data_IF_840795608885
#
_entry.id   IF_840795608885
#
_cell.length_a   1.000
_cell.length_b   1.000
_cell.length_c   1.000
_cell.angle_alpha   90.00
_cell.angle_beta   90.00
_cell.angle_gamma   90.00
#
_symmetry.space_group_name_H-M   'P 1'
#
loop_
_entity.id
_entity.type
_entity.pdbx_description
1 polymer ?
#
# COMPACT_ATOMS: atom_id res chain seq x y z
N UNK A 1 -33.38 2.78 14.48
CA UNK A 1 -31.43 3.31 14.94
C UNK A 1 -30.40 2.35 14.64
N UNK A 2 -29.54 3.22 13.95
CA UNK A 2 -28.61 2.76 13.45
C UNK A 2 -27.07 1.78 14.38
N UNK A 3 -27.62 0.65 14.41
CA UNK A 3 -26.44 0.03 15.36
C UNK A 3 -25.32 0.52 15.48
N UNK A 4 -24.85 1.14 15.73
CA UNK A 4 -23.48 2.32 15.92
C UNK A 4 -22.28 0.71 15.58
N UNK A 5 -21.34 1.83 14.93
CA UNK A 5 -19.96 0.94 14.47
C UNK A 5 -19.29 0.09 15.65
N UNK A 6 -19.06 -1.19 15.58
CA UNK A 6 -17.93 -1.45 16.97
C UNK A 6 -16.69 -1.26 16.44
N UNK A 7 -16.40 0.12 17.03
CA UNK A 7 -15.33 0.99 17.44
C UNK A 7 -13.42 0.00 17.31
N UNK A 8 -14.20 -0.66 18.72
CA UNK A 8 -12.95 -1.33 18.80
C UNK A 8 -12.51 -2.40 17.39
N UNK A 9 -13.47 -3.04 17.12
CA UNK A 9 -13.24 -3.84 15.86
C UNK A 9 -12.70 -3.35 14.67
N UNK A 10 -12.95 -1.60 14.34
CA UNK A 10 -12.57 -1.00 13.13
C UNK A 10 -11.55 -0.39 13.36
N UNK A 11 -11.01 -0.09 14.57
CA UNK A 11 -10.03 0.34 14.69
C UNK A 11 -8.59 -0.54 14.69
N UNK A 12 -9.07 -1.94 15.06
CA UNK A 12 -8.14 -3.47 14.61
C UNK A 12 -7.81 -3.77 13.52
N UNK A 13 -8.58 -3.12 12.61
CA UNK A 13 -8.97 -3.30 10.93
C UNK A 13 -8.02 -2.31 10.51
N UNK A 14 -8.52 -1.05 10.87
CA UNK A 14 -7.42 0.32 10.56
C UNK A 14 -5.98 -0.24 10.71
N UNK A 15 -5.76 -0.67 11.92
CA UNK A 15 -4.14 -0.68 12.09
C UNK A 15 -3.68 -2.11 11.62
N UNK A 16 -4.33 -2.84 11.09
CA UNK A 16 -4.00 -4.39 9.68
C UNK A 16 -3.93 -3.98 9.04
N UNK A 17 -5.13 -3.05 8.19
CA UNK A 17 -4.72 -2.45 6.77
C UNK A 17 -3.27 -1.41 7.02
N UNK A 18 -3.26 -0.87 7.88
CA UNK A 18 -2.05 0.15 7.97
C UNK A 18 -0.77 -0.84 7.76
N UNK A 19 -0.80 -1.95 8.69
CA UNK A 19 0.02 -2.95 8.90
C UNK A 19 0.65 -3.24 6.78
N UNK A 20 -0.15 -4.08 6.67
CA UNK A 20 -0.61 -4.46 5.37
C UNK A 20 0.37 -3.63 4.44
N UNK A 21 -0.36 -2.19 4.31
CA UNK A 21 -0.01 -0.97 3.38
C UNK A 21 1.85 -1.37 3.87
N UNK A 22 2.32 -0.78 5.04
CA UNK A 22 3.99 -0.84 5.22
C UNK A 22 4.58 -2.14 4.59
N UNK A 23 4.10 -3.39 4.68
CA UNK A 23 4.52 -4.77 4.01
C UNK A 23 4.43 -4.72 2.82
N UNK A 24 3.76 -4.27 1.89
CA UNK A 24 3.65 -4.06 0.58
C UNK A 24 4.72 -3.03 -0.14
N UNK A 25 4.54 -1.91 0.82
CA UNK A 25 5.80 -0.68 0.29
C UNK A 25 7.49 -1.61 0.71
N UNK A 26 7.28 -2.27 1.74
CA UNK A 26 8.29 -2.69 1.75
C UNK A 26 8.71 -3.71 0.71
N UNK A 27 7.98 -4.98 0.46
CA UNK A 27 8.40 -5.86 -0.73
C UNK A 27 8.47 -4.56 -2.00
N UNK A 28 8.21 -4.01 -2.20
CA UNK A 28 8.18 -2.94 -3.33
C UNK A 28 9.36 -2.58 -3.19
N UNK A 29 10.28 -2.15 -2.52
CA UNK A 29 11.61 -1.36 -2.41
C UNK A 29 12.15 -2.69 -2.45
N UNK A 30 12.22 -3.84 -1.84
CA UNK A 30 13.39 -4.97 -1.79
C UNK A 30 13.36 -5.42 -3.38
N UNK A 31 12.19 -5.09 -4.22
CA UNK A 31 11.89 -5.81 -4.99
C UNK A 31 12.49 -4.91 -6.24
N UNK A 32 12.52 -3.83 -6.25
CA UNK A 32 13.25 -2.20 -6.35
C UNK A 32 15.13 -2.58 -6.43
N UNK A 33 15.52 -2.38 -5.47
CA UNK A 33 16.97 -3.41 -4.85
C UNK A 33 17.43 -4.38 -6.06
N UNK A 34 16.45 -5.42 -5.81
CA UNK A 34 16.61 -6.25 -6.78
C UNK A 34 16.57 -5.89 -8.28
N UNK A 35 15.72 -5.04 -8.99
CA UNK A 35 16.22 -4.93 -10.69
C UNK A 35 17.22 -3.94 -10.50
N UNK A 36 17.49 -3.37 -9.19
CA UNK A 36 18.80 -2.74 -9.73
C UNK A 36 19.96 -3.33 -9.51
N UNK A 37 19.93 -4.38 -8.81
CA UNK A 37 20.96 -5.12 -9.27
C UNK A 37 21.73 -5.82 -10.57
N UNK A 38 19.80 -6.28 -10.89
CA UNK A 38 20.37 -7.16 -11.83
C UNK A 38 20.79 -5.98 -13.26
N UNK A 39 20.46 -4.71 -13.16
CA UNK A 39 20.68 -3.86 -14.39
C UNK A 39 21.81 -3.53 -13.96
N UNK A 40 22.73 -3.64 -13.18
CA UNK A 40 24.45 -3.57 -12.70
C UNK A 40 24.88 -5.23 -13.41
N UNK A 41 24.30 -6.06 -13.40
CA UNK A 41 25.14 -7.35 -13.41
C UNK A 41 24.72 -8.08 -15.00
N UNK A 42 23.80 -7.77 -15.32
CA UNK A 42 23.45 -8.36 -16.63
C UNK A 42 23.14 -6.75 -17.88
N UNK A 43 23.89 -7.12 -18.47
CA UNK A 43 23.86 -6.17 -20.23
C UNK A 43 23.65 -6.66 -21.11
N UNK A 44 22.65 -6.35 -21.95
CA UNK A 44 21.91 -6.45 -23.23
C UNK A 44 20.41 -6.24 -23.20
N UNK A 45 19.73 -5.79 -24.85
CA UNK A 45 18.60 -5.54 -24.50
C UNK A 45 17.58 -6.17 -23.87
N UNK A 46 17.81 -7.50 -23.61
CA UNK A 46 16.75 -8.05 -23.25
C UNK A 46 16.85 -7.70 -21.17
N UNK A 47 17.58 -7.32 -20.91
CA UNK A 47 17.91 -6.55 -19.38
C UNK A 47 17.21 -5.12 -18.90
N UNK A 48 17.21 -4.65 -20.47
CA UNK A 48 16.62 -3.39 -20.31
C UNK A 48 15.59 -3.54 -20.74
N UNK A 49 14.61 -4.40 -21.11
CA UNK A 49 13.84 -4.41 -21.59
C UNK A 49 12.54 -4.95 -19.96
N UNK A 50 13.57 -5.76 -19.37
CA UNK A 50 13.43 -6.44 -18.10
C UNK A 50 13.00 -5.07 -17.41
N UNK A 51 14.43 -3.98 -17.18
CA UNK A 51 14.48 -3.17 -15.82
C UNK A 51 13.19 -2.10 -16.44
N UNK A 52 12.86 -2.16 -17.33
CA UNK A 52 11.94 -1.10 -17.86
C UNK A 52 10.76 -1.46 -17.75
N UNK A 53 10.08 -2.49 -17.89
CA UNK A 53 8.82 -3.39 -17.57
C UNK A 53 8.53 -3.04 -16.23
N UNK A 54 9.74 -3.48 -15.19
CA UNK A 54 9.41 -3.20 -13.87
C UNK A 54 9.31 -1.19 -13.46
N UNK A 55 10.23 -1.31 -14.18
CA UNK A 55 9.93 0.23 -13.81
C UNK A 55 8.26 1.56 -14.05
N UNK A 56 8.27 0.93 -15.50
CA UNK A 56 7.43 2.12 -15.98
C UNK A 56 5.77 1.12 -15.94
N UNK A 57 5.54 -0.42 -14.96
CA UNK A 57 4.48 -1.32 -15.58
C UNK A 57 4.18 -1.54 -14.13
N UNK A 58 5.00 -2.78 -13.54
CA UNK A 58 4.82 -3.37 -12.38
C UNK A 58 5.12 -2.68 -11.21
N UNK A 59 6.01 -2.06 -10.89
CA UNK A 59 6.43 -0.60 -9.85
C UNK A 59 5.05 0.42 -9.69
N UNK A 60 4.76 0.80 -10.75
CA UNK A 60 3.72 1.73 -10.88
C UNK A 60 2.26 1.28 -10.79
N UNK A 61 2.23 0.08 -10.99
CA UNK A 61 0.83 -0.46 -10.31
C UNK A 61 0.93 -0.54 -8.58
N UNK A 62 1.56 -0.90 -8.36
CA UNK A 62 1.98 -1.75 -6.89
C UNK A 62 1.89 -0.12 -6.78
N UNK A 63 2.53 0.86 -7.18
CA UNK A 63 2.42 2.80 -6.32
C UNK A 63 0.97 2.53 -6.24
N UNK A 64 0.74 2.28 -7.31
CA UNK A 64 -1.29 3.01 -7.09
C UNK A 64 -1.65 1.87 -6.14
N UNK A 65 -1.81 0.56 -6.19
CA UNK A 65 -2.32 -0.22 -5.13
C UNK A 65 -2.00 0.76 -3.72
N UNK A 66 -0.90 0.67 -3.29
CA UNK A 66 -0.12 1.42 -2.04
C UNK A 66 -1.45 2.76 -2.03
N UNK A 67 -1.12 3.77 -2.96
CA UNK A 67 -2.07 4.81 -2.81
C UNK A 67 -3.61 4.52 -2.71
N UNK A 68 -4.32 3.88 -2.91
CA UNK A 68 -5.44 3.25 -3.11
C UNK A 68 -5.69 3.03 -1.57
N UNK A 69 -4.61 1.91 -0.62
CA UNK A 69 -5.05 1.72 0.69
C UNK A 69 -4.81 2.69 1.03
N UNK A 70 -3.96 3.67 1.38
CA UNK A 70 -4.00 4.78 2.19
C UNK A 70 -5.40 5.55 2.06
N UNK A 71 -5.31 5.57 0.84
CA UNK A 71 -6.74 6.14 0.89
C UNK A 71 -8.26 6.11 1.39
N UNK A 72 -8.00 4.43 1.27
CA UNK A 72 -9.34 3.71 1.98
C UNK A 72 -8.91 3.69 3.41
N UNK A 73 -7.68 3.43 4.06
CA UNK A 73 -7.05 3.99 5.41
C UNK A 73 -7.42 5.24 6.27
N UNK A 74 -7.61 6.33 5.24
CA UNK A 74 -7.59 7.31 5.42
C UNK A 74 -8.96 7.72 6.04
N UNK A 75 -9.87 7.26 4.93
CA UNK A 75 -11.42 7.45 5.19
C UNK A 75 -11.82 6.52 6.55
N UNK A 76 -11.52 5.76 6.62
CA UNK A 76 -11.59 4.74 7.87
C UNK A 76 -11.14 5.39 8.82
N UNK A 77 -10.12 6.23 9.06
CA UNK A 77 -9.74 6.91 10.19
C UNK A 77 -10.90 8.10 10.38
N UNK A 78 -11.68 9.11 9.02
CA UNK A 78 -12.25 10.20 9.32
C UNK A 78 -13.52 9.47 10.15
N UNK A 79 -14.07 8.33 9.40
CA UNK A 79 -15.39 7.89 9.77
C UNK A 79 -15.41 7.17 11.60
N UNK A 80 -14.16 6.87 11.57
CA UNK A 80 -14.35 6.56 13.02
C UNK A 80 -14.19 7.53 14.25
N UNK A 81 -13.25 8.82 13.78
CA UNK A 81 -13.68 10.37 14.11
C UNK A 81 -14.84 10.92 14.60
N UNK A 82 -15.35 10.38 13.39
CA UNK A 82 -16.60 11.21 13.50
C UNK A 82 -18.29 10.74 14.12
N UNK A 83 -17.95 9.06 14.15
CA UNK A 83 -18.73 8.47 15.39
C UNK A 83 -18.43 8.67 16.72
N UNK A 84 -16.90 8.65 16.97
CA UNK A 84 -16.51 9.72 18.05
C UNK A 84 -16.87 11.06 18.67
N UNK A 85 -17.64 11.40 17.87
CA UNK A 85 -18.08 12.94 18.17
C UNK A 85 -19.96 12.69 18.19
N UNK A 86 -20.19 12.26 17.73
CA UNK A 86 -21.76 11.97 17.76
C UNK A 86 -21.95 10.75 18.59
N UNK A 87 -20.89 9.93 19.07
CA UNK A 87 -21.48 8.95 20.08
C UNK A 87 -21.52 9.31 21.60
N UNK A 88 -21.09 10.33 21.82
CA UNK A 88 -21.05 11.45 23.12
C UNK A 88 -21.84 12.25 23.33
#
# INVERSE_FOLDING_TARGET
MWLGMNEKQVKAEAHNLQTHIKTLTRIMNDLDGEVNNIDKSWNGDDSTRFVNNWRNKEKAQIQASIKFLNSLLTQLNNEIAQQAKTSH
#
